data_IF_173836638460
#
_entry.id   IF_173836638460
#
_cell.length_a   1.000
_cell.length_b   1.000
_cell.length_c   1.000
_cell.angle_alpha   90.00
_cell.angle_beta   90.00
_cell.angle_gamma   90.00
#
_symmetry.space_group_name_H-M   'P 1'
#
loop_
_entity.id
_entity.type
_entity.pdbx_description
1 polymer ?
#
# COMPACT_ATOMS: atom_id res chain seq x y z
N UNK A 1 -0.43 -29.00 -6.60
CA UNK A 1 -0.70 -27.62 -5.42
C UNK A 1 0.00 -26.67 -6.44
N UNK A 2 -0.23 -25.71 -6.72
CA UNK A 2 -0.13 -24.44 -7.51
C UNK A 2 0.72 -23.67 -6.41
N UNK A 3 2.10 -23.74 -7.15
CA UNK A 3 2.95 -22.60 -6.14
C UNK A 3 2.51 -20.89 -6.75
N UNK A 4 2.19 -20.42 -6.19
CA UNK A 4 2.53 -18.78 -6.89
C UNK A 4 3.57 -18.20 -6.26
N UNK A 5 4.32 -18.03 -7.14
CA UNK A 5 5.65 -16.62 -6.71
C UNK A 5 5.79 -15.58 -6.92
N UNK A 6 6.47 -14.99 -6.11
CA UNK A 6 6.01 -13.66 -6.13
C UNK A 6 7.78 -13.06 -6.53
N UNK A 7 7.75 -12.15 -7.56
CA UNK A 7 8.96 -11.59 -8.51
C UNK A 7 9.34 -10.81 -6.87
N UNK A 8 10.23 -10.94 -6.55
CA UNK A 8 10.04 -9.94 -5.09
C UNK A 8 10.64 -8.10 -6.16
N UNK A 9 11.25 -8.51 -6.77
CA UNK A 9 11.77 -6.35 -7.88
C UNK A 9 10.03 -6.42 -8.63
N UNK A 10 9.57 -6.81 -8.97
CA UNK A 10 8.13 -6.60 -8.91
C UNK A 10 7.19 -5.70 -7.99
N UNK A 11 6.88 -6.75 -7.31
CA UNK A 11 6.35 -6.46 -5.99
C UNK A 11 6.73 -5.60 -5.15
N UNK A 12 8.45 -4.91 -4.91
CA UNK A 12 8.77 -4.34 -4.60
C UNK A 12 8.50 -2.45 -5.14
N UNK A 13 8.79 -2.59 -6.28
CA UNK A 13 8.16 -1.64 -7.49
C UNK A 13 7.30 -1.61 -6.87
N UNK A 14 5.87 -2.14 -7.07
CA UNK A 14 4.48 -1.86 -6.90
C UNK A 14 3.87 -1.32 -6.03
N UNK A 15 4.96 -1.94 -4.65
CA UNK A 15 4.33 -1.60 -3.31
C UNK A 15 4.98 0.32 -3.13
N UNK A 16 6.38 0.58 -4.12
CA UNK A 16 6.43 1.55 -4.04
C UNK A 16 5.99 2.75 -4.52
N UNK A 17 5.25 2.59 -5.73
CA UNK A 17 4.55 3.40 -6.62
C UNK A 17 3.01 3.37 -5.49
N UNK A 18 2.63 2.43 -4.52
CA UNK A 18 1.35 2.24 -4.11
C UNK A 18 1.66 3.77 -3.09
N UNK A 19 2.33 3.16 -2.04
CA UNK A 19 3.08 4.29 -1.35
C UNK A 19 3.11 5.83 -1.88
N UNK A 20 3.60 5.99 -2.46
CA UNK A 20 3.28 7.28 -3.19
C UNK A 20 2.04 7.51 -3.85
N UNK A 21 1.50 6.90 -3.90
CA UNK A 21 -0.31 7.43 -3.99
C UNK A 21 0.01 7.37 -5.78
N UNK A 22 0.86 6.81 -6.55
CA UNK A 22 0.64 7.18 -8.22
C UNK A 22 -0.39 6.37 -8.71
N UNK A 23 -0.72 6.63 -9.88
CA UNK A 23 -1.72 5.28 -10.87
C UNK A 23 -0.81 4.07 -10.75
N UNK A 24 -1.42 3.08 -10.89
CA UNK A 24 -0.98 1.52 -11.10
C UNK A 24 -1.25 1.43 -12.66
N UNK A 25 0.44 1.71 -12.83
CA UNK A 25 1.04 1.71 -14.63
C UNK A 25 2.19 0.78 -14.33
N UNK A 26 1.31 -0.61 -14.60
CA UNK A 26 2.46 -1.72 -14.80
C UNK A 26 3.48 -0.99 -15.88
N UNK A 27 4.99 -1.22 -15.52
CA UNK A 27 5.93 -1.63 -16.62
C UNK A 27 6.13 -2.47 -17.78
N UNK A 28 6.76 -2.03 -18.87
CA UNK A 28 6.94 -3.67 -19.60
C UNK A 28 7.40 -4.10 -18.74
N UNK A 29 7.84 -5.69 -18.96
CA UNK A 29 8.89 -6.65 -18.49
C UNK A 29 8.40 -6.67 -17.29
N UNK A 30 7.22 -6.28 -16.45
CA UNK A 30 7.24 -6.55 -14.94
C UNK A 30 6.36 -7.67 -14.69
N UNK A 31 6.43 -8.08 -13.57
CA UNK A 31 5.56 -9.73 -13.41
C UNK A 31 4.05 -9.13 -13.11
N UNK A 32 2.57 -9.03 -13.63
CA UNK A 32 2.01 -8.06 -13.33
C UNK A 32 1.38 -8.10 -11.26
N UNK A 33 1.31 -9.67 -11.61
CA UNK A 33 0.96 -10.25 -10.24
C UNK A 33 0.99 -9.58 -9.29
N UNK A 34 2.98 -9.91 -9.03
CA UNK A 34 3.64 -9.43 -8.22
C UNK A 34 3.88 -8.04 -8.07
N UNK A 35 3.81 -7.12 -8.96
CA UNK A 35 3.62 -6.13 -9.10
C UNK A 35 1.96 -5.30 -8.36
N UNK A 36 0.90 -5.61 -8.91
CA UNK A 36 -0.25 -6.10 -8.08
C UNK A 36 -0.21 -6.41 -6.86
N UNK A 37 0.07 -7.16 -6.10
CA UNK A 37 0.41 -7.64 -5.31
C UNK A 37 0.62 -6.36 -4.03
N UNK A 38 2.14 -5.97 -4.65
CA UNK A 38 2.52 -4.73 -3.99
C UNK A 38 2.24 -3.91 -3.72
N UNK A 39 1.41 -3.18 -4.94
CA UNK A 39 0.62 -1.62 -4.79
C UNK A 39 -0.31 -1.66 -3.91
N UNK A 40 -1.03 -2.92 -4.04
CA UNK A 40 -2.35 -2.95 -2.86
C UNK A 40 -1.28 -2.80 -1.85
N UNK A 41 -0.67 -3.75 -1.05
CA UNK A 41 -0.32 -3.16 -0.10
C UNK A 41 0.36 -1.88 0.14
N UNK A 42 1.16 -1.12 -0.66
CA UNK A 42 1.60 0.55 -0.76
C UNK A 42 0.41 1.42 -0.42
N UNK A 43 -0.38 1.44 -0.99
CA UNK A 43 -1.71 1.78 -1.13
C UNK A 43 -2.54 1.63 0.37
N UNK A 44 -2.57 0.52 0.71
CA UNK A 44 -3.37 0.78 2.29
C UNK A 44 -2.69 0.83 3.08
N UNK A 45 -0.74 1.04 3.19
CA UNK A 45 -0.28 1.93 4.15
C UNK A 45 -0.43 3.60 3.86
N UNK A 46 -0.40 4.02 2.29
CA UNK A 46 -0.74 5.33 1.92
C UNK A 46 -2.32 5.73 2.59
N UNK A 47 -3.08 4.54 2.57
CA UNK A 47 -4.65 5.05 3.02
C UNK A 47 -4.30 5.05 4.85
N UNK A 48 -4.00 4.15 5.31
CA UNK A 48 -3.33 4.33 7.22
C UNK A 48 -3.34 5.19 7.69
N UNK A 49 -1.89 5.91 6.93
CA UNK A 49 -1.07 7.25 6.96
C UNK A 49 -2.26 8.38 7.41
N UNK A 50 -3.09 8.50 6.28
CA UNK A 50 -4.38 9.16 6.19
C UNK A 50 -4.85 9.09 7.23
N UNK A 51 -5.61 8.00 7.64
CA UNK A 51 -6.10 7.52 9.09
C UNK A 51 -5.62 8.65 10.02
N UNK A 52 -4.46 8.50 9.94
CA UNK A 52 -3.23 8.97 11.22
C UNK A 52 -3.59 10.55 11.52
N UNK A 53 -3.65 11.02 10.49
CA UNK A 53 -4.52 12.10 10.74
C UNK A 53 -5.74 12.77 11.28
N UNK A 54 -6.77 11.88 11.25
CA UNK A 54 -7.31 12.20 11.95
C UNK A 54 -7.02 11.51 13.33
N UNK A 55 -6.20 12.07 14.03
CA UNK A 55 -6.46 12.32 15.26
C UNK A 55 -7.89 13.14 15.76
N UNK A 56 -8.66 12.94 16.59
CA UNK A 56 -9.87 13.97 17.05
C UNK A 56 -8.80 14.73 17.99
N UNK A 57 -8.40 16.07 18.07
CA UNK A 57 -7.96 16.95 18.68
C UNK A 57 -8.97 16.72 19.82
N UNK A 58 -9.44 16.49 21.21
CA UNK A 58 -9.94 16.73 22.45
C UNK A 58 -10.68 15.15 22.55
N UNK A 59 -10.38 14.16 22.68
CA UNK A 59 -10.25 13.35 24.06
C UNK A 59 -10.05 14.12 25.03
N UNK A 60 -10.25 15.30 25.63
CA UNK A 60 -10.21 15.17 26.41
C UNK A 60 -11.52 15.97 26.95
N UNK A 61 -12.72 15.21 27.42
CA UNK A 61 -13.90 15.74 28.56
C UNK A 61 -14.21 14.50 28.85
N UNK A 62 -14.44 14.13 30.36
CA UNK A 62 -14.07 14.60 31.54
C UNK A 62 -14.27 13.45 32.42
N UNK A 63 -13.52 13.55 33.26
CA UNK A 63 -13.58 12.51 34.88
C UNK A 63 -15.06 12.85 35.49
N UNK A 64 -16.13 12.60 36.00
CA UNK A 64 -16.84 12.78 36.85
C UNK A 64 -17.70 11.36 37.09
#
# INVERSE_FOLDING_TARGET
MIRIAIDKPSYDQGQSDGESGRESTVPPGIDEFSYYSGYVEGKAVLEGTKCHLFVPKDCKKERE
#
